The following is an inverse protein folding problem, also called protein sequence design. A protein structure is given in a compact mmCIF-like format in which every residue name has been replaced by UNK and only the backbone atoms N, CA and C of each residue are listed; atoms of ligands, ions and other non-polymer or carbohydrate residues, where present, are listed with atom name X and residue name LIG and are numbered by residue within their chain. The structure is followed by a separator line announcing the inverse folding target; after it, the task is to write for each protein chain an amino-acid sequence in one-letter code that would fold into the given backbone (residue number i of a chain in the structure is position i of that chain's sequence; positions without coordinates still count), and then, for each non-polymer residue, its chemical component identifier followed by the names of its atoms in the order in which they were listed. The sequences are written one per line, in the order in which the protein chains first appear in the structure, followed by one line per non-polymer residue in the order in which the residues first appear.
data_IF_819969776048
#
_entry.id   IF_819969776048
#
_cell.length_a   1.000
_cell.length_b   1.000
_cell.length_c   1.000
_cell.angle_alpha   90.00
_cell.angle_beta   90.00
_cell.angle_gamma   90.00
#
_symmetry.space_group_name_H-M   'P 1'
#
loop_
_entity.id
_entity.type
_entity.pdbx_description
1 polymer ?
#
# COMPACT_ATOMS: atom_id res chain seq x y z
N UNK A 1 -2.53 -3.07 6.48
CA UNK A 1 -1.78 -4.82 6.28
C UNK A 1 -0.72 -4.64 5.61
N UNK A 2 -0.06 -5.17 5.81
CA UNK A 2 1.33 -5.48 5.14
C UNK A 2 1.23 -6.76 4.45
N UNK A 3 2.16 -6.74 3.60
CA UNK A 3 2.31 -8.37 2.62
C UNK A 3 3.63 -8.70 2.07
N UNK A 4 4.21 -9.43 2.34
CA UNK A 4 5.39 -10.22 2.16
C UNK A 4 5.23 -11.27 0.66
N UNK A 5 4.98 -10.01 -0.74
CA UNK A 5 4.65 -11.08 -2.08
C UNK A 5 6.38 -11.64 -2.28
N UNK A 6 7.42 -11.46 -1.56
CA UNK A 6 8.75 -11.88 -1.92
C UNK A 6 8.98 -13.31 -1.63
N UNK A 7 10.02 -14.12 -1.93
CA UNK A 7 9.72 -15.62 -1.87
C UNK A 7 11.41 -15.48 -0.30
N UNK A 8 11.42 -14.80 -0.13
CA UNK A 8 12.22 -14.18 1.55
C UNK A 8 11.45 -13.86 2.43
N UNK A 9 12.24 -14.17 3.96
CA UNK A 9 11.49 -13.37 4.88
C UNK A 9 12.30 -12.40 5.21
N UNK A 10 11.85 -11.09 5.36
CA UNK A 10 11.88 -9.52 5.72
C UNK A 10 11.89 -9.55 7.06
N UNK A 11 12.99 -9.11 7.47
CA UNK A 11 13.11 -8.67 8.82
C UNK A 11 12.61 -7.30 8.94
N UNK A 12 11.55 -6.48 9.23
CA UNK A 12 10.85 -5.17 9.39
C UNK A 12 11.17 -4.41 10.88
N UNK A 13 12.28 -4.86 11.63
CA UNK A 13 12.59 -4.59 12.42
C UNK A 13 12.59 -2.94 12.72
N UNK A 14 12.18 -2.08 13.41
CA UNK A 14 12.74 -1.05 13.45
C UNK A 14 12.07 -0.01 11.94
N UNK A 15 11.54 -0.87 11.07
CA UNK A 15 10.51 -0.32 9.98
C UNK A 15 9.14 0.70 10.31
N UNK A 16 9.22 1.83 9.56
CA UNK A 16 8.05 2.95 9.94
C UNK A 16 7.58 3.32 8.72
N UNK A 17 5.60 3.40 9.91
CA UNK A 17 4.89 3.18 8.81
C UNK A 17 4.29 4.74 9.43
N UNK A 18 3.96 5.72 8.50
CA UNK A 18 3.94 7.06 9.11
C UNK A 18 2.12 7.40 7.46
N UNK A 19 1.56 8.19 7.82
CA UNK A 19 0.74 9.03 7.21
C UNK A 19 1.16 10.17 6.56
N UNK A 20 0.48 10.92 6.14
CA UNK A 20 0.65 12.62 5.44
C UNK A 20 1.28 13.62 6.38
N UNK A 21 1.32 13.47 7.40
CA UNK A 21 2.28 13.85 8.75
C UNK A 21 2.79 13.64 9.27
N UNK A 22 4.68 13.82 9.15
CA UNK A 22 5.24 13.51 9.34
C UNK A 22 5.21 13.17 10.50
N UNK A 23 5.05 13.75 11.84
CA UNK A 23 5.12 13.92 13.44
C UNK A 23 4.08 12.15 13.73
N UNK A 24 3.70 11.64 12.30
CA UNK A 24 2.85 10.63 13.04
C UNK A 24 3.49 8.97 12.27
N UNK A 25 4.41 8.82 13.51
CA UNK A 25 5.15 8.02 13.11
C UNK A 25 4.87 6.69 14.04
N UNK A 26 4.62 5.51 13.21
CA UNK A 26 4.46 3.98 14.23
C UNK A 26 5.63 3.22 13.85
N UNK A 27 6.59 3.12 14.93
CA UNK A 27 8.05 2.19 14.76
C UNK A 27 7.48 0.49 14.90
N UNK A 28 7.65 0.00 14.35
CA UNK A 28 8.00 -1.17 14.09
C UNK A 28 8.62 -2.73 15.29
N UNK A 29 8.51 -3.01 16.38
CA UNK A 29 9.79 -3.22 17.57
C UNK A 29 10.90 -3.93 16.73
N UNK A 30 11.86 -4.19 17.41
CA UNK A 30 12.69 -5.02 16.89
C UNK A 30 11.99 -6.81 17.49
N UNK A 31 12.86 -7.25 16.07
CA UNK A 31 12.38 -8.91 16.27
C UNK A 31 11.64 -9.13 15.44
N UNK A 32 10.98 -8.48 14.29
CA UNK A 32 9.16 -8.63 14.01
C UNK A 32 10.40 -8.86 12.67
N UNK A 33 9.72 -10.38 11.97
CA UNK A 33 9.86 -10.45 10.79
C UNK A 33 8.99 -10.78 10.15
N UNK A 34 8.54 -10.53 8.78
CA UNK A 34 7.63 -11.23 8.34
C UNK A 34 7.87 -12.04 6.79
N UNK A 35 7.24 -13.22 7.36
CA UNK A 35 8.08 -14.58 6.10
C UNK A 35 7.29 -14.24 5.18
N UNK A 36 7.66 -14.89 4.21
CA UNK A 36 7.23 -14.88 2.95
C UNK A 36 5.93 -15.44 2.62
N UNK A 37 5.12 -14.86 1.75
CA UNK A 37 3.75 -15.29 1.73
C UNK A 37 2.99 -14.45 3.30
N UNK A 38 3.28 -13.88 4.34
CA UNK A 38 2.82 -13.89 5.73
C UNK A 38 2.17 -12.07 5.17
N UNK A 39 1.24 -12.29 6.05
CA UNK A 39 0.43 -10.57 6.64
C UNK A 39 1.07 -10.42 7.79
N UNK A 40 0.35 -8.84 7.41
CA UNK A 40 0.26 -8.29 9.10
C UNK A 40 0.56 -7.12 8.84
N UNK A 41 -1.03 -7.20 10.28
CA UNK A 41 -1.80 -6.30 10.28
C UNK A 41 -1.15 -4.79 11.42
N UNK A 42 -1.24 -3.82 10.67
CA UNK A 42 -1.05 -2.50 11.63
C UNK A 42 -2.20 -2.15 11.89
N UNK A 43 -2.53 -1.90 13.57
CA UNK A 43 -4.36 -1.65 13.45
C UNK A 43 -3.90 -0.38 14.74
N UNK A 44 -4.80 0.53 15.02
CA UNK A 44 -4.53 1.64 16.12
C UNK A 44 -4.54 1.02 17.55
N UNK A 45 -5.66 0.16 17.95
CA UNK A 45 -5.75 -0.41 19.17
C UNK A 45 -6.12 -1.94 19.23
N UNK A 46 -5.39 -2.56 19.54
CA UNK A 46 -4.79 -4.23 19.47
C UNK A 46 -6.10 -4.91 20.57
N UNK A 47 -6.67 -4.45 21.28
CA UNK A 47 -8.10 -4.82 21.82
C UNK A 47 -9.54 -4.51 20.95
N UNK A 48 -9.29 -3.50 20.35
CA UNK A 48 -10.83 -3.15 19.50
C UNK A 48 -10.57 -4.24 18.12
N UNK A 49 -9.39 -4.14 17.71
CA UNK A 49 -9.18 -5.17 16.69
C UNK A 49 -9.41 -6.41 16.85
N UNK A 50 -8.85 -7.28 18.33
CA UNK A 50 -9.54 -8.39 18.36
C UNK A 50 -10.73 -8.60 18.69
N UNK A 51 -11.45 -7.82 19.20
CA UNK A 51 -12.90 -7.92 19.42
C UNK A 51 -13.80 -7.97 18.24
N UNK A 52 -13.38 -7.11 17.16
CA UNK A 52 -13.87 -7.29 15.57
C UNK A 52 -13.77 -8.69 14.92
N UNK A 53 -12.14 -8.82 15.05
CA UNK A 53 -11.61 -9.90 14.61
C UNK A 53 -11.14 -11.33 15.37
N UNK A 54 -11.77 -11.67 16.16
CA UNK A 54 -11.03 -13.20 16.85
C UNK A 54 -9.85 -14.02 16.64
N UNK A 55 -10.47 -14.16 15.37
CA UNK A 55 -9.80 -15.14 14.63
C UNK A 55 -8.60 -15.15 13.90
N UNK A 56 -7.60 -13.86 13.63
CA UNK A 56 -6.67 -12.82 13.34
C UNK A 56 -5.61 -12.74 14.38
N UNK A 57 -4.35 -13.22 14.36
CA UNK A 57 -3.68 -13.17 15.21
C UNK A 57 -1.92 -12.41 15.02
N UNK A 58 -1.87 -12.30 13.33
CA UNK A 58 -0.76 -11.28 12.68
C UNK A 58 -0.56 -10.02 12.96
N UNK A 59 -1.26 -9.40 13.77
CA UNK A 59 -1.45 -7.95 13.98
C UNK A 59 -0.91 -7.17 15.12
N UNK A 60 -0.35 -6.03 15.12
CA UNK A 60 0.90 -5.42 15.97
C UNK A 60 -0.22 -3.97 15.80
N UNK A 61 -0.17 -3.35 16.97
CA UNK A 61 -1.18 -2.37 17.39
C UNK A 61 -0.73 -1.16 17.96
N UNK A 62 -1.36 -0.34 18.54
CA UNK A 62 -0.64 0.90 19.40
C UNK A 62 -0.59 1.88 18.09
N UNK A 63 -0.54 2.14 17.09
CA UNK A 63 -0.74 3.31 16.16
C UNK A 63 -1.39 4.54 17.14
N UNK A 64 -0.45 5.12 17.53
CA UNK A 64 -1.45 6.77 17.97
C UNK A 64 -2.08 8.03 16.90
N UNK A 65 -2.03 7.27 15.84
CA UNK A 65 -2.81 8.07 14.96
C UNK A 65 -3.66 7.39 14.00
N UNK A 66 -4.76 7.94 13.54
CA UNK A 66 -6.16 7.93 12.65
C UNK A 66 -5.86 8.21 11.19
N UNK A 67 -5.98 7.42 10.28
CA UNK A 67 -6.23 7.57 8.90
C UNK A 67 -7.10 8.44 8.14
N UNK A 68 -7.06 9.09 7.56
CA UNK A 68 -8.07 10.37 6.97
C UNK A 68 -9.13 9.97 6.12
N UNK A 69 -10.18 10.28 6.48
CA UNK A 69 -11.52 9.94 5.63
C UNK A 69 -11.76 10.47 4.46
N UNK A 70 -11.10 11.52 4.36
CA UNK A 70 -11.06 12.05 2.41
C UNK A 70 -9.71 11.72 2.20
N UNK A 71 -9.19 10.83 2.13
CA UNK A 71 -8.11 10.45 1.66
C UNK A 71 -6.61 10.61 2.18
N UNK A 72 -5.42 10.11 2.07
CA UNK A 72 -4.51 10.27 2.54
C UNK A 72 -3.23 9.60 1.87
N UNK A 73 -1.74 9.75 2.47
CA UNK A 73 -0.64 9.05 1.78
C UNK A 73 -0.30 7.97 2.92
N UNK A 74 -0.12 7.42 2.67
CA UNK A 74 0.34 6.12 3.46
C UNK A 74 1.88 5.91 3.47
N UNK A 75 2.77 5.64 4.41
CA UNK A 75 4.57 5.20 3.97
C UNK A 75 4.63 4.29 4.76
N UNK A 76 5.95 3.55 4.09
CA UNK A 76 6.50 2.23 4.87
C UNK A 76 7.82 2.35 4.49
N UNK A 77 8.87 2.83 5.30
CA UNK A 77 10.32 2.94 5.64
C UNK A 77 10.62 2.20 6.12
N UNK A 78 11.94 1.51 5.62
CA UNK A 78 12.66 0.70 5.90
C UNK A 78 13.97 1.43 7.61
N UNK A 79 14.22 0.91 8.23
CA UNK A 79 15.36 1.24 9.88
C UNK A 79 16.34 2.55 9.45
N UNK A 80 16.80 2.84 7.91
CA UNK A 80 17.53 3.87 7.66
C UNK A 80 16.78 5.00 6.82
N UNK A 81 15.73 4.98 6.76
CA UNK A 81 14.50 6.09 6.50
C UNK A 81 14.12 5.91 4.81
N UNK A 82 14.45 5.28 4.05
CA UNK A 82 14.35 4.28 2.50
C UNK A 82 13.00 4.57 2.78
N UNK A 83 12.58 5.14 1.36
CA UNK A 83 11.05 4.79 0.80
C UNK A 83 11.37 3.13 0.65
N UNK A 84 10.00 2.30 1.21
CA UNK A 84 10.15 1.10 0.81
C UNK A 84 8.84 0.67 0.15
N UNK A 85 7.71 1.13 0.34
CA UNK A 85 6.40 1.30 0.29
C UNK A 85 5.72 2.40 0.15
N UNK A 86 4.18 3.14 -0.74
CA UNK A 86 3.67 4.00 -0.20
C UNK A 86 1.94 3.78 -1.23
N UNK A 87 1.30 4.22 -0.44
CA UNK A 87 -0.21 4.17 -1.03
C UNK A 87 -0.61 5.51 -0.71
N UNK A 88 -1.28 6.54 -2.20
CA UNK A 88 -2.27 7.42 -1.83
C UNK A 88 -3.86 7.19 -2.18
N UNK A 89 -4.22 6.85 -1.30
CA UNK A 89 -5.79 6.54 -1.39
C UNK A 89 -7.11 7.79 -1.41
N UNK A 90 -8.01 7.77 -1.74
CA UNK A 90 -9.15 8.91 -1.99
C UNK A 90 -10.49 8.12 -1.41
N UNK A 91 -11.42 8.67 -1.16
CA UNK A 91 -12.21 8.46 -0.48
C UNK A 91 -13.33 8.71 -1.77
N UNK A 92 -12.77 9.47 -2.92
CA UNK A 92 -13.68 9.66 -4.12
C UNK A 92 -13.58 9.04 -5.32
N UNK A 93 -14.78 9.03 -6.26
CA UNK A 93 -13.80 8.58 -7.85
C UNK A 93 -12.68 9.03 -8.21
N UNK A 94 -11.74 8.02 -8.33
CA UNK A 94 -12.45 6.86 -9.42
C UNK A 94 -11.87 5.97 -8.49
N UNK A 95 -11.48 6.19 -7.07
CA UNK A 95 -10.79 5.12 -6.00
C UNK A 95 -12.73 4.37 -5.64
N UNK A 96 -13.16 3.14 -5.19
CA UNK A 96 -13.57 2.57 -5.17
C UNK A 96 -14.89 2.95 -3.02
N UNK A 97 -15.71 4.18 -4.02
CA UNK A 97 -16.43 5.25 -2.91
C UNK A 97 -17.14 3.88 -1.96
N UNK A 98 -16.99 2.76 -2.24
CA UNK A 98 -18.25 1.88 -1.49
C UNK A 98 -17.25 1.74 -0.10
N UNK A 99 -16.29 1.65 -0.11
CA UNK A 99 -15.03 1.07 1.54
C UNK A 99 -15.68 2.54 2.46
N UNK A 100 -16.00 3.65 1.87
CA UNK A 100 -16.02 4.87 2.55
C UNK A 100 -17.34 4.72 3.05
N UNK A 101 -17.30 4.67 4.29
CA UNK A 101 -18.56 3.87 5.59
C UNK A 101 -19.63 2.58 5.46
N UNK A 102 -19.31 1.97 4.26
CA UNK A 102 -20.14 0.94 3.75
C UNK A 102 -19.84 -0.52 4.53
N UNK A 103 -19.26 -0.35 4.95
CA UNK A 103 -18.70 -1.95 6.12
C UNK A 103 -17.95 -2.75 5.15
N UNK A 104 -17.24 -2.60 3.56
CA UNK A 104 -16.38 -2.85 3.11
C UNK A 104 -15.06 -2.49 3.04
N UNK A 105 -13.86 -3.42 2.86
CA UNK A 105 -12.82 -2.60 3.24
C UNK A 105 -12.11 -2.21 1.59
N UNK A 106 -11.31 -1.35 1.38
CA UNK A 106 -9.99 -1.51 0.23
C UNK A 106 -9.66 -2.46 -0.04
N UNK A 107 -9.74 -3.42 -0.75
CA UNK A 107 -8.31 -4.19 -1.11
C UNK A 107 -7.67 -4.32 -2.80
N UNK A 108 -6.58 -4.77 -2.38
CA UNK A 108 -5.31 -4.61 -3.41
C UNK A 108 -6.18 -6.05 -3.96
N UNK A 109 -6.34 -5.75 -5.21
CA UNK A 109 -6.68 -6.74 -6.16
C UNK A 109 -5.53 -7.97 -5.99
N UNK A 110 -4.46 -7.35 -6.55
CA UNK A 110 -3.47 -8.54 -6.75
C UNK A 110 -2.08 -7.68 -6.37
N UNK A 111 -1.22 -8.54 -5.36
CA UNK A 111 -0.02 -7.79 -4.68
C UNK A 111 1.33 -7.24 -6.13
N UNK A 112 1.36 -8.10 -6.98
CA UNK A 112 1.97 -7.66 -8.34
C UNK A 112 1.71 -5.79 -8.77
N UNK A 113 0.32 -5.79 -8.40
CA UNK A 113 0.07 -4.45 -9.22
C UNK A 113 0.85 -3.18 -8.53
N UNK A 114 0.44 -2.23 -8.93
CA UNK A 114 1.10 -0.88 -8.49
C UNK A 114 -0.05 -0.08 -7.36
N UNK A 115 0.05 -0.52 -6.29
CA UNK A 115 -0.92 -0.08 -5.11
C UNK A 115 -0.94 1.49 -5.25
N UNK A 116 -0.29 2.28 -6.20
CA UNK A 116 -0.65 3.44 -6.04
C UNK A 116 -1.59 4.17 -7.48
N UNK A 117 -2.00 2.72 -8.10
CA UNK A 117 -3.63 2.89 -9.41
C UNK A 117 -4.35 2.70 -8.07
N UNK A 118 -5.53 3.59 -8.57
CA UNK A 118 -6.65 2.97 -7.99
C UNK A 118 -7.92 2.00 -8.85
N UNK A 119 -7.25 1.21 -9.91
CA UNK A 119 -7.51 0.42 -10.67
C UNK A 119 -6.91 -0.67 -10.61
N UNK A 120 -5.96 -0.80 -9.39
CA UNK A 120 -5.67 -1.94 -8.44
C UNK A 120 -6.12 -2.07 -7.44
N UNK A 121 -7.02 -1.49 -6.81
CA UNK A 121 -8.12 -1.91 -5.73
C UNK A 121 -9.66 -1.95 -5.80
N UNK A 122 -9.90 -2.58 -5.28
CA UNK A 122 -11.68 -3.15 -5.30
C UNK A 122 -12.24 -3.05 -3.69
N UNK A 123 -13.53 -3.49 -3.82
CA UNK A 123 -14.33 -3.46 -2.36
C UNK A 123 -14.03 -4.24 -1.84
N UNK A 124 -14.04 -5.26 -0.40
CA UNK A 124 -14.33 -6.60 -0.14
C UNK A 124 -15.05 -7.06 -0.41
N UNK A 125 -15.32 -8.50 -0.83
CA UNK A 125 -16.35 -9.26 -1.10
C UNK A 125 -17.42 -9.35 -0.04
N UNK A 126 -16.49 -9.98 1.20
CA UNK A 126 -17.15 -9.80 2.16
C UNK A 126 -17.50 -8.40 3.57
N UNK A 127 -17.90 -8.54 4.19
CA UNK A 127 -18.27 -7.26 4.97
C UNK A 127 -16.90 -7.28 5.85
N UNK A 128 -16.38 -6.18 6.49
CA UNK A 128 -15.49 -5.93 7.36
C UNK A 128 -14.08 -6.50 6.85
N UNK A 129 -14.26 -6.86 5.20
CA UNK A 129 -12.79 -7.49 4.89
C UNK A 129 -12.28 -8.95 5.12
N UNK A 130 -11.09 -9.25 4.68
CA UNK A 130 -10.30 -10.16 4.99
C UNK A 130 -8.43 -10.31 5.95
N UNK A 131 -8.77 -9.10 6.84
CA UNK A 131 -7.62 -8.92 7.73
C UNK A 131 -6.67 -10.24 8.16
N UNK A 132 -5.14 -9.54 7.53
CA UNK A 132 -4.52 -10.88 7.89
C UNK A 132 -4.34 -12.29 7.02
N UNK A 133 -4.92 -12.43 6.10
CA UNK A 133 -5.22 -13.12 5.19
C UNK A 133 -5.41 -12.66 3.74
N UNK A 134 -5.09 -13.65 2.36
CA UNK A 134 -5.70 -12.93 1.03
C UNK A 134 -7.21 -12.51 0.91
N UNK A 135 -6.90 -11.02 0.43
CA UNK A 135 -7.79 -10.32 0.01
C UNK A 135 -9.42 -10.76 -0.88
N UNK A 136 -10.63 -10.84 -0.15
CA UNK A 136 -11.66 -11.72 -0.27
C UNK A 136 -12.09 -10.54 -1.98
N UNK A 137 -11.69 -10.07 -2.46
CA UNK A 137 -11.36 -9.69 -3.94
C UNK A 137 -10.50 -10.01 -4.81
N UNK A 138 -9.71 -10.46 -4.47
CA UNK A 138 -8.11 -11.15 -4.91
C UNK A 138 -8.54 -11.84 -6.30
N UNK A 139 -8.08 -10.96 -7.23
CA UNK A 139 -8.14 -11.70 -9.09
C UNK A 139 -6.36 -12.11 -9.22
N UNK A 140 -6.67 -13.41 -9.38
CA UNK A 140 -5.13 -13.99 -10.21
C UNK A 140 -5.09 -14.04 -11.61
N UNK A 141 -6.41 -13.52 -12.45
CA UNK A 141 -6.16 -13.09 -13.78
C UNK A 141 -5.55 -12.08 -14.09
N UNK A 142 -5.59 -11.00 -12.62
CA UNK A 142 -5.19 -9.79 -12.66
C UNK A 142 -3.64 -10.31 -13.17
N UNK A 143 -2.71 -11.06 -12.89
CA UNK A 143 -1.59 -11.62 -13.20
C UNK A 143 -1.69 -12.12 -14.96
N UNK A 144 -2.24 -11.70 -15.35
CA UNK A 144 -1.69 -11.75 -17.02
C UNK A 144 -1.43 -10.68 -17.51
N UNK A 145 -0.20 -10.27 -17.45
CA UNK A 145 0.78 -9.41 -18.19
C UNK A 145 0.25 -9.37 -19.16
N UNK A 146 -0.73 -9.95 -19.90
CA UNK A 146 -1.15 -9.67 -21.46
C UNK A 146 -2.30 -8.65 -21.29
N UNK A 147 -3.00 -8.43 -20.00
CA UNK A 147 -4.27 -7.54 -19.99
C UNK A 147 -4.22 -6.27 -19.59
N UNK A 148 -2.87 -6.42 -18.46
CA UNK A 148 -2.42 -4.86 -17.57
C UNK A 148 -0.94 -4.41 -18.51
N UNK A 149 -0.92 -4.82 -19.62
CA UNK A 149 0.41 -3.88 -20.17
C UNK A 149 -0.23 -2.37 -20.81
N UNK A 150 0.16 -1.86 -20.42
CA UNK A 150 -0.50 -0.18 -20.91
C UNK A 150 -0.14 -0.32 -22.04
N UNK A 151 -1.25 0.31 -22.55
CA UNK A 151 -2.07 -0.05 -24.09
C UNK A 151 -1.12 1.36 -24.93
N UNK A 152 -0.55 2.21 -24.66
CA UNK A 152 0.43 3.16 -24.76
C UNK A 152 1.61 3.34 -24.08
N UNK A 153 2.70 4.27 -24.37
CA UNK A 153 3.82 5.03 -23.75
C UNK A 153 3.04 6.64 -22.99
N UNK A 154 3.29 5.87 -21.83
CA UNK A 154 2.93 7.52 -20.52
C UNK A 154 4.21 7.34 -20.33
N UNK A 155 4.26 8.61 -19.73
CA UNK A 155 4.91 9.43 -18.71
C UNK A 155 4.18 10.12 -17.64
N UNK A 156 4.04 9.77 -16.43
CA UNK A 156 3.11 10.58 -15.60
C UNK A 156 3.57 11.75 -15.18
N UNK A 157 2.71 12.57 -14.25
CA UNK A 157 3.40 13.76 -13.17
C UNK A 157 4.36 13.33 -12.24
N UNK A 158 4.76 13.57 -11.77
CA UNK A 158 6.25 13.11 -10.44
C UNK A 158 5.28 13.28 -9.34
N UNK A 159 5.03 12.58 -8.72
CA UNK A 159 4.33 12.72 -7.20
C UNK A 159 5.34 12.35 -6.11
N UNK A 160 5.88 13.42 -4.84
CA UNK A 160 4.94 14.56 -4.39
C UNK A 160 5.50 15.77 -5.80
N UNK A 161 4.60 16.87 -5.96
CA UNK A 161 5.33 18.15 -7.26
C UNK A 161 4.29 18.89 -6.35
N UNK A 162 5.22 20.19 -5.31
CA UNK A 162 6.60 20.13 -4.86
C UNK A 162 7.13 19.24 -4.38
N UNK A 163 8.30 18.87 -4.58
CA UNK A 163 9.00 17.05 -3.87
C UNK A 163 9.91 18.33 -2.83
N UNK A 164 10.25 17.32 -1.95
CA UNK A 164 11.30 17.69 -0.85
C UNK A 164 11.65 16.20 0.17
N UNK A 165 12.66 15.42 -0.21
CA UNK A 165 13.76 15.65 -0.45
C UNK A 165 13.83 14.83 -2.02
N UNK A 166 12.81 13.80 -2.42
CA UNK A 166 12.46 12.80 -3.40
C UNK A 166 10.87 13.16 -3.95
N UNK A 167 11.19 12.61 -4.88
CA UNK A 167 9.92 12.29 -5.83
C UNK A 167 9.51 10.97 -6.86
N UNK A 168 8.86 10.74 -7.06
CA UNK A 168 8.75 8.89 -7.82
C UNK A 168 8.48 10.10 -9.05
N UNK A 169 8.95 9.30 -10.35
CA UNK A 169 8.48 9.17 -11.61
C UNK A 169 7.81 8.14 -11.90
N UNK A 170 6.33 7.98 -12.43
CA UNK A 170 5.91 6.83 -12.90
C UNK A 170 6.10 6.99 -14.28
N UNK A 171 6.28 5.60 -15.31
CA UNK A 171 5.99 5.75 -16.79
C UNK A 171 5.70 4.27 -16.98
N UNK A 172 4.75 4.58 -18.19
CA UNK A 172 3.87 2.91 -18.64
C UNK A 172 4.84 2.66 -19.80
N UNK A 173 5.00 1.18 -20.30
CA UNK A 173 5.59 0.66 -21.21
C UNK A 173 5.07 -0.32 -21.76
N UNK A 174 4.08 -0.38 -22.68
CA UNK A 174 3.08 -1.43 -23.25
C UNK A 174 4.03 -2.69 -23.81
N UNK A 175 5.30 -2.35 -24.00
CA UNK A 175 5.66 -3.44 -24.32
C UNK A 175 7.49 -3.29 -24.13
N UNK A 176 8.09 -4.20 -24.26
CA UNK A 176 10.06 -4.52 -23.45
C UNK A 176 10.55 -3.44 -24.12
N UNK A 177 10.83 -2.32 -23.39
CA UNK A 177 11.61 -0.93 -23.96
C UNK A 177 12.79 -0.04 -23.00
N UNK A 178 13.95 0.56 -23.88
CA UNK A 178 15.08 0.87 -23.14
C UNK A 178 14.83 2.03 -22.77
N UNK A 179 14.42 2.48 -21.43
CA UNK A 179 13.85 3.71 -20.58
C UNK A 179 15.11 4.77 -20.19
N UNK A 180 15.75 5.83 -20.50
CA UNK A 180 16.02 6.30 -20.24
C UNK A 180 15.59 8.11 -19.94
N UNK A 181 16.39 7.98 -18.36
CA UNK A 181 15.41 9.35 -17.98
C UNK A 181 16.89 10.29 -17.57
N UNK A 182 16.43 11.40 -18.24
CA UNK A 182 17.20 12.64 -18.18
C UNK A 182 16.74 13.61 -17.42
N UNK A 183 17.43 13.99 -16.14
CA UNK A 183 17.09 15.60 -15.23
C UNK A 183 17.44 16.76 -15.70
N UNK A 184 17.04 17.79 -16.16
CA UNK A 184 17.22 18.72 -16.40
C UNK A 184 17.51 20.09 -15.11
N UNK A 185 18.56 20.67 -14.51
CA UNK A 185 18.28 21.54 -13.92
C UNK A 185 18.17 22.90 -14.97
N UNK A 186 17.33 24.10 -14.26
CA UNK A 186 16.66 25.19 -15.07
C UNK A 186 17.34 26.13 -14.05
N UNK A 187 18.75 26.65 -14.38
CA UNK A 187 19.23 27.69 -13.69
C UNK A 187 18.80 29.08 -14.59
#
# INVERSE_FOLDING_TARGET
ELYNHSNLDVDISQWQFLDSDDSHVFIINDGVTLGSGEFLVLCRDSSDFSQVYPGVQNFIGETDFGFSNGGELLRLLDNNGGLVDFVSYDDSAPWPVEADGGGVTLELLNPTLDNNSFESWAVSAVELGTPGQQNSSFDALSNDANELLPSVFALHQNYPNPFNPSTNINYDLPEESHVTITVFDII
#
